data_IF_445376517649
#
_entry.id   IF_445376517649
#
_cell.length_a   1.000
_cell.length_b   1.000
_cell.length_c   1.000
_cell.angle_alpha   90.00
_cell.angle_beta   90.00
_cell.angle_gamma   90.00
#
_symmetry.space_group_name_H-M   'P 1'
#
loop_
_entity.id
_entity.type
_entity.pdbx_description
1 polymer ?
#
# COMPACT_ATOMS: atom_id res chain seq x y z
N UNK A 1 61.75 9.29 -14.58
CA UNK A 1 60.51 9.75 -15.30
C UNK A 1 60.14 8.83 -16.18
N UNK A 2 58.76 8.42 -15.61
CA UNK A 2 57.67 7.93 -16.27
C UNK A 2 57.45 7.76 -17.12
N UNK A 3 57.64 6.25 -18.38
CA UNK A 3 57.40 6.51 -19.97
C UNK A 3 55.67 6.62 -19.92
N UNK A 4 55.17 7.59 -21.22
CA UNK A 4 53.73 7.74 -21.02
C UNK A 4 53.18 6.21 -21.36
N UNK A 5 51.81 6.27 -21.35
CA UNK A 5 51.02 5.32 -21.32
C UNK A 5 50.96 4.75 -22.52
N UNK A 6 51.30 3.43 -23.29
CA UNK A 6 51.54 3.23 -24.99
C UNK A 6 50.12 3.58 -25.33
N UNK A 7 49.66 3.94 -26.58
CA UNK A 7 48.13 3.72 -27.58
C UNK A 7 47.22 2.75 -27.20
N UNK A 8 47.76 1.56 -27.18
CA UNK A 8 47.60 0.38 -26.63
C UNK A 8 46.73 0.68 -25.06
N UNK A 9 47.33 0.91 -24.47
CA UNK A 9 46.48 1.21 -22.81
C UNK A 9 45.51 2.48 -22.86
N UNK A 10 46.23 3.52 -23.72
CA UNK A 10 45.31 4.82 -24.33
C UNK A 10 43.43 3.88 -24.64
N UNK A 11 43.92 3.02 -25.59
CA UNK A 11 42.61 2.80 -26.30
C UNK A 11 42.02 1.68 -24.80
N UNK A 12 42.57 1.26 -24.32
CA UNK A 12 41.78 -0.09 -23.28
C UNK A 12 40.90 0.79 -22.12
N UNK A 13 42.11 2.12 -21.69
CA UNK A 13 41.72 3.08 -20.97
C UNK A 13 40.16 3.57 -21.15
N UNK A 14 39.70 4.09 -22.47
CA UNK A 14 39.08 4.76 -23.65
C UNK A 14 37.88 3.43 -23.78
N UNK A 15 38.21 2.72 -24.10
CA UNK A 15 36.87 1.63 -24.51
C UNK A 15 36.34 1.51 -22.58
N UNK A 16 37.43 1.20 -21.55
CA UNK A 16 36.72 1.06 -19.84
C UNK A 16 35.89 2.01 -19.59
N UNK A 17 36.06 3.12 -20.00
CA UNK A 17 35.31 4.42 -19.55
C UNK A 17 34.21 4.69 -20.85
N UNK A 18 33.89 4.10 -22.19
CA UNK A 18 33.21 3.72 -22.83
C UNK A 18 31.94 2.50 -22.40
N UNK A 19 32.58 1.73 -21.43
CA UNK A 19 32.03 0.49 -20.84
C UNK A 19 31.61 1.35 -19.44
N UNK A 20 32.06 2.10 -19.12
CA UNK A 20 31.08 2.67 -17.75
C UNK A 20 30.70 4.22 -18.03
N UNK A 21 29.58 3.55 -18.65
CA UNK A 21 28.56 4.55 -18.74
C UNK A 21 27.75 4.63 -17.79
N UNK A 22 26.89 5.54 -16.83
CA UNK A 22 26.21 5.84 -15.49
C UNK A 22 25.54 4.69 -15.95
N UNK A 23 25.77 3.37 -15.18
CA UNK A 23 24.51 2.38 -14.76
C UNK A 23 23.71 3.29 -13.92
N UNK A 24 22.45 3.90 -15.10
CA UNK A 24 21.03 4.37 -14.00
C UNK A 24 20.83 3.50 -12.82
N UNK A 25 21.42 4.02 -11.41
CA UNK A 25 21.09 3.36 -10.79
C UNK A 25 19.58 2.56 -10.62
N UNK A 26 19.60 1.39 -10.66
CA UNK A 26 18.73 0.78 -10.24
C UNK A 26 17.58 1.36 -9.27
N UNK A 27 16.44 1.27 -9.18
CA UNK A 27 15.97 1.74 -8.02
C UNK A 27 15.95 0.36 -6.79
N UNK A 28 16.35 1.02 -5.66
CA UNK A 28 16.91 0.26 -4.69
C UNK A 28 16.32 0.94 -3.33
N UNK A 29 15.04 0.16 -3.26
CA UNK A 29 14.28 0.91 -1.99
C UNK A 29 14.21 0.53 -0.81
N UNK A 30 14.46 1.27 0.21
CA UNK A 30 15.11 1.20 1.71
C UNK A 30 13.98 -0.26 2.53
N UNK A 31 12.28 -0.04 2.09
CA UNK A 31 12.39 -1.38 1.95
C UNK A 31 11.20 -2.42 1.41
N UNK A 32 11.77 -3.55 0.84
CA UNK A 32 11.40 -4.31 -0.16
C UNK A 32 11.22 -5.53 0.50
N UNK A 33 9.93 -5.98 0.55
CA UNK A 33 9.29 -7.32 0.91
C UNK A 33 8.55 -7.48 -0.99
N UNK A 34 8.93 -8.79 -1.41
CA UNK A 34 8.77 -9.78 -2.70
C UNK A 34 8.18 -10.88 -2.40
N UNK A 35 6.67 -10.97 -2.10
CA UNK A 35 6.17 -12.50 -1.15
C UNK A 35 5.56 -13.38 -2.10
N UNK A 36 6.06 -14.41 -2.47
CA UNK A 36 5.27 -15.59 -3.33
C UNK A 36 4.11 -16.30 -2.12
N UNK A 37 2.88 -15.75 -1.98
CA UNK A 37 1.95 -16.64 -1.28
C UNK A 37 1.50 -17.93 -1.17
N UNK A 38 1.89 -19.04 0.10
CA UNK A 38 1.60 -20.28 -0.39
C UNK A 38 2.66 -21.01 -1.09
N UNK A 39 3.29 -20.11 -1.87
CA UNK A 39 4.35 -20.86 -2.40
C UNK A 39 5.44 -21.86 -1.40
N UNK A 40 5.97 -23.00 -2.26
CA UNK A 40 6.93 -23.43 -1.43
C UNK A 40 8.27 -23.31 -1.71
N UNK A 41 8.48 -22.80 -2.54
CA UNK A 41 9.71 -22.35 -3.46
C UNK A 41 9.67 -20.91 -3.87
N UNK A 42 11.26 -20.29 -3.92
CA UNK A 42 11.20 -18.91 -4.45
C UNK A 42 10.38 -18.57 -6.40
N UNK A 43 10.01 -17.65 -6.29
CA UNK A 43 9.64 -17.30 -7.66
C UNK A 43 10.71 -16.23 -7.94
N UNK A 44 11.38 -16.40 -9.41
CA UNK A 44 11.96 -15.56 -9.93
C UNK A 44 11.24 -15.02 -10.96
N UNK A 45 11.06 -13.68 -11.26
CA UNK A 45 10.47 -13.38 -12.77
C UNK A 45 11.31 -12.73 -13.81
N UNK A 46 10.93 -12.03 -15.60
CA UNK A 46 11.96 -12.24 -16.17
C UNK A 46 12.55 -10.59 -15.48
N UNK A 47 11.70 -10.01 -15.18
CA UNK A 47 12.77 -8.99 -14.54
C UNK A 47 13.71 -9.07 -13.76
N UNK A 48 14.06 -9.75 -13.43
CA UNK A 48 15.08 -10.41 -12.22
C UNK A 48 14.59 -10.32 -10.77
N UNK A 49 13.18 -9.74 -10.56
CA UNK A 49 12.77 -10.19 -8.89
C UNK A 49 12.44 -11.53 -8.58
N UNK A 50 12.91 -11.45 -7.27
CA UNK A 50 12.81 -12.76 -6.62
C UNK A 50 11.98 -12.65 -5.26
N UNK A 51 11.04 -13.44 -5.43
CA UNK A 51 9.85 -13.30 -4.66
C UNK A 51 10.11 -14.59 -3.75
N UNK A 52 10.22 -14.49 -2.40
CA UNK A 52 10.13 -15.46 -1.14
C UNK A 52 9.49 -16.12 -0.46
N UNK A 53 9.03 -17.17 -0.42
CA UNK A 53 7.91 -18.16 -0.01
C UNK A 53 7.36 -16.96 2.00
N UNK A 54 6.46 -16.94 1.72
CA UNK A 54 5.92 -16.17 2.89
C UNK A 54 6.26 -17.00 4.34
N UNK A 55 5.95 -18.70 4.15
CA UNK A 55 6.97 -19.58 5.23
C UNK A 55 8.50 -18.97 5.76
N UNK A 56 9.00 -18.22 4.09
CA UNK A 56 10.51 -18.41 4.78
C UNK A 56 11.07 -16.73 4.77
N UNK A 57 10.32 -15.59 4.85
CA UNK A 57 10.10 -14.59 5.34
C UNK A 57 10.66 -14.35 6.61
N UNK A 58 12.07 -13.45 6.41
CA UNK A 58 12.50 -13.36 8.16
C UNK A 58 12.12 -11.51 8.62
N UNK A 59 11.35 -11.17 8.21
CA UNK A 59 11.19 -9.45 7.88
C UNK A 59 9.46 -9.80 8.08
N UNK A 60 8.99 -10.48 8.14
CA UNK A 60 7.47 -10.58 8.14
C UNK A 60 6.74 -12.01 9.08
N UNK A 61 5.93 -11.44 9.92
CA UNK A 61 5.26 -12.73 10.57
C UNK A 61 3.70 -12.63 9.87
N UNK A 62 3.45 -13.68 10.04
CA UNK A 62 2.08 -14.32 9.44
C UNK A 62 1.26 -14.62 10.48
N UNK A 63 0.27 -13.80 11.13
CA UNK A 63 -0.41 -14.01 12.32
C UNK A 63 -1.93 -14.91 11.32
N UNK A 64 -1.99 -15.87 12.59
CA UNK A 64 -3.67 -16.39 11.92
C UNK A 64 -4.49 -17.02 13.77
N UNK A 65 -5.45 -17.09 13.87
CA UNK A 65 -6.82 -18.00 14.47
C UNK A 65 -6.53 -19.23 14.33
N UNK A 66 -5.89 -19.63 12.85
CA UNK A 66 -6.51 -20.66 12.43
C UNK A 66 -4.36 -21.50 12.63
N UNK A 67 -4.54 -22.59 13.47
CA UNK A 67 -3.26 -23.15 13.09
C UNK A 67 -2.42 -24.03 11.95
N UNK A 68 -2.38 -24.18 11.16
CA UNK A 68 -2.85 -24.41 9.97
C UNK A 68 -3.45 -23.62 8.81
N UNK A 69 -2.81 -22.67 7.95
CA UNK A 69 -3.19 -22.43 6.91
C UNK A 69 -3.26 -23.11 5.82
N UNK A 70 -4.12 -23.34 4.82
CA UNK A 70 -4.19 -24.01 3.09
C UNK A 70 -3.39 -23.16 2.29
N UNK A 71 -2.18 -23.51 1.23
CA UNK A 71 -2.08 -23.21 0.29
C UNK A 71 -3.52 -24.18 -1.26
N UNK A 72 -3.37 -22.96 -1.65
CA UNK A 72 -4.33 -23.46 -3.15
C UNK A 72 -3.23 -23.21 -4.34
N UNK A 73 -3.68 -24.15 -5.21
CA UNK A 73 -2.23 -24.29 -6.01
C UNK A 73 -3.51 -24.67 -7.32
N UNK A 74 -3.30 -24.37 -8.71
CA UNK A 74 -4.18 -24.83 -9.98
C UNK A 74 -4.10 -26.68 -9.55
N UNK A 75 -5.42 -26.91 -10.21
CA UNK A 75 -5.85 -28.58 -10.64
C UNK A 75 -5.30 -29.28 -11.50
N UNK A 76 -4.65 -30.25 -11.87
CA UNK A 76 -4.29 -30.71 -12.94
C UNK A 76 -5.45 -31.54 -13.34
N UNK A 77 -5.63 -31.06 -14.84
CA UNK A 77 -5.20 -30.70 -16.04
C UNK A 77 -5.16 -28.59 -16.17
N UNK A 78 -4.16 -27.71 -15.75
CA UNK A 78 -5.23 -26.62 -16.02
C UNK A 78 -3.66 -26.13 -16.46
N UNK A 79 -4.39 -24.60 -17.48
CA UNK A 79 -3.83 -23.79 -17.91
C UNK A 79 -2.12 -23.19 -17.00
N UNK A 80 -1.09 -23.37 -17.97
CA UNK A 80 -0.08 -22.71 -17.10
C UNK A 80 -0.39 -21.05 -16.76
N UNK A 81 0.13 -20.80 -15.59
CA UNK A 81 -0.48 -19.83 -14.40
C UNK A 81 0.24 -18.63 -15.13
N UNK A 82 -0.60 -17.63 -15.31
CA UNK A 82 -0.04 -16.13 -16.12
C UNK A 82 1.54 -15.62 -15.89
N UNK A 83 1.66 -16.03 -14.68
CA UNK A 83 2.82 -15.78 -13.56
C UNK A 83 3.33 -16.74 -12.76
N UNK A 84 4.37 -16.75 -12.57
CA UNK A 84 4.89 -17.91 -11.61
C UNK A 84 4.89 -17.26 -10.43
N UNK A 85 4.09 -16.05 -9.71
CA UNK A 85 3.45 -15.09 -8.94
C UNK A 85 2.10 -16.04 -8.61
N UNK A 86 1.69 -16.32 -9.59
CA UNK A 86 0.14 -17.37 -9.65
C UNK A 86 0.29 -18.71 -9.70
N UNK A 87 1.37 -19.10 -9.28
CA UNK A 87 0.99 -20.50 -9.30
C UNK A 87 0.78 -21.41 -8.01
N UNK A 88 0.16 -20.52 -6.71
CA UNK A 88 -0.04 -20.46 -6.05
C UNK A 88 -1.03 -19.83 -4.68
N UNK A 89 -1.51 -19.78 -3.72
CA UNK A 89 -2.27 -18.73 -3.12
C UNK A 89 -2.66 -19.03 -1.33
N UNK A 90 -1.76 -18.47 -0.54
CA UNK A 90 -2.36 -18.88 0.81
C UNK A 90 -3.66 -18.43 0.88
N UNK A 91 -4.70 -19.15 1.63
CA UNK A 91 -5.60 -19.30 1.55
C UNK A 91 -6.66 -18.72 3.70
N UNK A 92 -7.10 -17.77 3.42
CA UNK A 92 -7.68 -17.64 4.69
C UNK A 92 -8.87 -18.02 5.50
N UNK A 93 -9.13 -18.69 5.85
CA UNK A 93 -10.79 -19.45 7.29
C UNK A 93 -11.31 -18.20 7.76
N UNK A 94 -10.56 -17.57 8.33
CA UNK A 94 -10.42 -16.86 9.54
C UNK A 94 -9.94 -15.29 9.39
N UNK A 95 -9.77 -14.45 10.18
CA UNK A 95 -9.25 -13.20 10.29
C UNK A 95 -7.69 -13.96 10.07
N UNK A 96 -6.98 -12.89 9.25
CA UNK A 96 -4.98 -13.56 9.22
C UNK A 96 -4.74 -12.12 8.94
N UNK A 97 -3.22 -12.03 9.64
CA UNK A 97 -2.75 -10.27 9.08
C UNK A 97 -0.91 -11.30 8.87
N UNK A 98 -0.29 -10.05 7.92
CA UNK A 98 1.20 -10.34 7.87
C UNK A 98 1.42 -9.09 8.35
N UNK A 99 2.18 -9.24 9.45
CA UNK A 99 3.36 -8.34 10.22
C UNK A 99 4.58 -8.13 9.05
N UNK A 100 4.45 -6.78 8.08
CA UNK A 100 5.62 -6.30 7.34
C UNK A 100 6.56 -5.36 8.26
N UNK A 101 8.07 -5.72 8.38
CA UNK A 101 9.03 -5.05 9.05
C UNK A 101 9.43 -3.67 8.59
N UNK A 102 9.18 -2.35 8.49
CA UNK A 102 9.18 -1.28 7.37
C UNK A 102 10.64 -0.54 8.57
N UNK A 103 12.10 -0.28 7.87
CA UNK A 103 12.79 0.46 7.88
C UNK A 103 12.65 2.06 7.41
N UNK A 104 11.80 2.50 6.84
CA UNK A 104 11.76 3.73 6.62
C UNK A 104 10.84 4.26 6.64
N UNK A 105 9.91 5.05 7.53
CA UNK A 105 8.78 5.75 7.69
C UNK A 105 8.13 6.50 6.33
N UNK A 106 7.26 6.53 6.10
CA UNK A 106 6.95 7.21 5.14
C UNK A 106 5.99 7.02 3.78
N UNK A 107 5.84 7.28 3.24
CA UNK A 107 4.90 6.52 1.55
C UNK A 107 5.62 5.12 1.10
N UNK A 108 4.67 4.18 0.79
CA UNK A 108 5.25 2.75 0.66
C UNK A 108 4.17 2.55 -0.41
N UNK A 109 4.78 1.80 -1.53
CA UNK A 109 3.94 0.79 -2.53
C UNK A 109 3.74 -0.34 -1.94
N UNK A 110 2.05 -0.99 -2.23
CA UNK A 110 1.65 -2.01 -1.94
C UNK A 110 1.08 -2.66 -3.03
N UNK A 111 1.06 -3.70 -3.66
CA UNK A 111 0.54 -4.55 -4.61
C UNK A 111 0.44 -5.58 -4.15
N UNK A 112 -0.79 -6.20 -4.63
CA UNK A 112 -1.65 -7.29 -4.11
C UNK A 112 -2.27 -7.90 -5.65
N UNK A 113 -1.37 -9.35 -5.32
CA UNK A 113 -1.85 -10.16 -6.81
C UNK A 113 -2.86 -11.12 -6.19
N UNK A 114 -4.13 -11.13 -6.92
CA UNK A 114 -4.79 -12.04 -6.70
C UNK A 114 -5.53 -13.14 -8.24
N UNK A 115 -4.84 -14.38 -8.42
CA UNK A 115 -5.24 -15.04 -9.43
C UNK A 115 -6.66 -16.02 -8.67
N UNK A 116 -7.60 -16.21 -9.64
CA UNK A 116 -8.15 -17.26 -8.27
C UNK A 116 -8.75 -18.77 -8.66
N UNK A 117 -7.48 -18.91 -9.62
CA UNK A 117 -8.21 -20.59 -9.98
C UNK A 117 -9.35 -21.29 -9.90
N UNK A 118 -9.74 -20.56 -11.21
CA UNK A 118 -11.61 -20.31 -11.09
C UNK A 118 -11.89 -21.87 -11.73
N UNK A 119 -12.76 -22.47 -11.08
CA UNK A 119 -13.51 -21.76 -10.41
C UNK A 119 -13.43 -21.66 -9.08
N UNK A 120 -11.94 -21.96 -7.66
CA UNK A 120 -11.51 -22.59 -6.58
C UNK A 120 -12.19 -21.66 -6.21
N UNK A 121 -11.18 -19.79 -6.00
CA UNK A 121 -11.43 -18.98 -5.59
C UNK A 121 -12.69 -17.86 -5.91
N UNK A 122 -12.88 -18.21 -7.06
CA UNK A 122 -13.88 -16.98 -7.95
C UNK A 122 -15.17 -16.29 -6.92
N UNK A 123 -15.73 -17.32 -6.00
CA UNK A 123 -16.89 -16.23 -5.47
C UNK A 123 -16.18 -16.04 -4.21
N UNK A 124 -14.99 -16.43 -3.51
CA UNK A 124 -14.17 -15.77 -2.65
C UNK A 124 -14.58 -14.46 -2.22
N UNK A 125 -15.22 -13.75 -1.11
CA UNK A 125 -15.66 -12.69 -1.06
C UNK A 125 -14.79 -12.05 0.71
N UNK A 126 -13.90 -11.13 0.47
CA UNK A 126 -13.19 -10.78 2.08
C UNK A 126 -12.94 -9.48 1.88
N UNK A 127 -12.56 -9.07 2.89
CA UNK A 127 -11.81 -7.25 2.85
C UNK A 127 -10.33 -7.69 3.60
N UNK A 128 -9.59 -6.63 2.53
CA UNK A 128 -8.57 -6.33 3.41
C UNK A 128 -8.15 -4.23 3.84
N UNK A 129 -7.57 -4.62 4.56
CA UNK A 129 -6.65 -3.52 5.50
C UNK A 129 -5.33 -3.59 5.85
N UNK A 130 -4.84 -2.31 5.65
CA UNK A 130 -3.43 -1.89 6.00
C UNK A 130 -3.28 -0.71 6.49
N UNK A 131 -2.63 -0.94 7.92
CA UNK A 131 -1.92 0.29 8.57
C UNK A 131 -2.84 1.23 8.92
N UNK A 132 -3.93 0.12 9.45
CA UNK A 132 -5.22 1.11 10.19
C UNK A 132 -6.28 1.47 8.49
N UNK A 133 -6.09 1.55 7.51
CA UNK A 133 -6.57 1.58 6.19
C UNK A 133 -6.97 0.55 5.55
N UNK A 134 -8.82 0.89 5.42
CA UNK A 134 -9.97 -0.01 4.36
C UNK A 134 -9.08 -0.14 2.89
N UNK A 135 -8.74 -0.77 2.21
CA UNK A 135 -8.34 -1.03 0.90
C UNK A 135 -9.15 -1.20 0.02
N UNK A 136 -9.79 -2.42 0.59
CA UNK A 136 -10.70 -3.59 -0.35
C UNK A 136 -12.08 -3.81 0.90
N UNK A 137 -12.89 -3.74 0.16
CA UNK A 137 -14.37 -3.89 1.28
C UNK A 137 -15.07 -4.34 0.27
N UNK A 138 -16.17 -6.01 0.66
CA UNK A 138 -16.42 -6.81 -0.01
C UNK A 138 -16.26 -7.45 -1.10
N UNK A 139 -14.80 -7.44 -1.52
CA UNK A 139 -13.75 -7.69 -2.55
C UNK A 139 -13.90 -9.45 -3.42
N UNK A 140 -14.14 -9.61 -4.22
CA UNK A 140 -13.90 -10.31 -4.99
C UNK A 140 -13.31 -10.44 -6.08
N UNK A 141 -12.22 -11.61 -6.70
CA UNK A 141 -11.61 -11.68 -8.03
C UNK A 141 -11.67 -12.98 -8.35
N UNK A 142 -12.95 -12.61 -9.71
CA UNK A 142 -13.74 -13.65 -10.40
C UNK A 142 -12.39 -13.82 -11.41
N UNK A 143 -11.25 -12.96 -11.31
CA UNK A 143 -10.66 -12.91 -12.94
C UNK A 143 -9.09 -12.78 -12.16
N UNK A 144 -8.26 -13.09 -13.10
CA UNK A 144 -6.67 -12.09 -11.86
C UNK A 144 -6.79 -10.89 -12.18
N UNK A 145 -6.51 -10.33 -11.11
CA UNK A 145 -6.45 -8.95 -11.03
C UNK A 145 -5.04 -8.02 -10.22
N UNK A 146 -4.53 -7.60 -10.10
CA UNK A 146 -3.10 -6.81 -9.31
C UNK A 146 -3.83 -5.30 -8.67
N UNK A 147 -3.96 -5.65 -7.37
CA UNK A 147 -4.30 -4.00 -6.54
C UNK A 147 -3.20 -3.52 -6.07
N UNK A 148 -3.09 -2.02 -6.77
CA UNK A 148 -1.72 -1.19 -6.52
C UNK A 148 -1.69 0.09 -5.81
N UNK A 149 -1.25 -0.05 -4.52
CA UNK A 149 -1.25 1.24 -3.28
C UNK A 149 -0.19 1.73 -3.68
N UNK A 150 -0.79 3.22 -3.09
CA UNK A 150 0.59 4.00 -2.34
C UNK A 150 -0.20 4.53 -1.13
N UNK A 151 0.05 4.11 0.15
CA UNK A 151 -0.21 4.85 1.39
C UNK A 151 0.99 5.01 2.39
N UNK A 152 0.71 6.32 3.21
CA UNK A 152 1.45 6.13 3.83
C UNK A 152 1.37 5.24 5.26
N UNK A 153 3.19 5.05 5.94
CA UNK A 153 3.55 3.74 7.15
C UNK A 153 3.73 4.82 7.92
N UNK A 154 4.02 5.46 9.35
CA UNK A 154 4.35 5.82 10.39
C UNK A 154 4.84 5.38 11.18
N UNK A 155 4.53 3.97 11.37
CA UNK A 155 4.97 2.89 11.99
C UNK A 155 6.13 1.69 11.77
N UNK A 156 6.60 1.08 12.34
CA UNK A 156 8.33 -0.04 12.38
C UNK A 156 7.42 -1.09 11.89
N UNK A 157 6.06 -1.24 11.72
CA UNK A 157 5.43 -2.74 10.95
C UNK A 157 4.42 -2.15 10.65
N UNK A 158 4.14 -2.46 9.00
CA UNK A 158 2.55 -2.32 8.82
C UNK A 158 2.10 -3.59 8.57
N UNK A 159 0.92 -3.92 9.12
CA UNK A 159 -0.09 -4.74 9.34
C UNK A 159 -1.36 -4.92 8.64
N UNK A 160 -1.29 -5.79 7.40
CA UNK A 160 -1.86 -6.10 6.29
C UNK A 160 -2.67 -7.52 6.71
N UNK A 161 -4.03 -6.76 6.84
CA UNK A 161 -5.46 -7.46 7.44
C UNK A 161 -5.48 -8.24 6.21
N UNK A 162 -6.38 -9.53 6.73
CA UNK A 162 -7.36 -10.74 5.92
C UNK A 162 -8.67 -10.79 6.23
N UNK A 163 -9.72 -10.18 5.56
CA UNK A 163 -11.06 -11.05 6.33
C UNK A 163 -11.86 -11.70 5.42
N UNK A 164 -11.71 -12.80 5.74
CA UNK A 164 -13.11 -13.18 4.93
C UNK A 164 -14.53 -13.05 5.37
N UNK A 165 -15.60 -12.63 4.33
CA UNK A 165 -17.37 -13.17 5.35
C UNK A 165 -17.38 -14.21 5.49
N UNK A 166 -18.54 -13.93 6.63
CA UNK A 166 -19.12 -15.20 7.08
C UNK A 166 -19.32 -16.64 6.31
N UNK A 167 -18.33 -17.64 6.16
CA UNK A 167 -18.55 -18.65 5.55
C UNK A 167 -18.03 -18.75 4.17
N UNK A 168 -17.15 -17.47 4.08
CA UNK A 168 -16.08 -17.07 2.69
C UNK A 168 -15.15 -17.54 3.14
N UNK A 169 -13.85 -17.44 2.39
CA UNK A 169 -12.19 -17.34 2.56
C UNK A 169 -12.10 -15.56 1.47
N UNK A 170 -10.65 -15.52 2.38
CA UNK A 170 -10.00 -14.77 1.39
C UNK A 170 -8.41 -15.62 1.08
N UNK A 171 -8.08 -14.54 0.18
CA UNK A 171 -6.50 -15.00 -0.44
C UNK A 171 -5.91 -14.32 -0.77
N UNK A 172 -4.56 -14.36 -1.39
CA UNK A 172 -3.53 -13.51 -1.74
C UNK A 172 -2.20 -14.50 -2.19
N UNK A 173 -1.85 -14.27 -3.34
CA UNK A 173 -1.30 -15.43 -4.53
C UNK A 173 0.81 -14.27 -4.31
N UNK A 174 0.57 -12.78 -4.33
CA UNK A 174 1.67 -12.55 -3.78
C UNK A 174 0.94 -11.30 -3.42
N UNK A 175 2.61 -10.68 -2.26
CA UNK A 175 2.58 -9.27 -1.95
C UNK A 175 3.87 -8.65 -2.04
N UNK A 176 3.49 -7.42 -2.49
CA UNK A 176 5.07 -6.17 -3.02
C UNK A 176 4.34 -5.39 -1.72
N UNK A 177 5.40 -5.35 -1.09
CA UNK A 177 5.82 -3.70 -0.10
C UNK A 177 6.93 -3.69 -0.49
N UNK A 178 7.27 -2.07 -1.08
CA UNK A 178 8.33 -1.56 -0.85
C UNK A 178 8.03 0.12 -1.02
N UNK A 179 9.58 0.79 -0.28
CA UNK A 179 9.50 2.04 0.44
C UNK A 179 9.34 2.87 -1.26
N UNK A 180 8.51 4.20 -0.91
CA UNK A 180 8.07 4.80 -2.63
C UNK A 180 9.25 5.79 -1.86
N UNK A 181 9.74 6.71 -3.08
CA UNK A 181 10.07 8.16 -3.32
C UNK A 181 9.14 8.95 -2.85
N UNK A 182 9.54 9.64 -2.39
CA UNK A 182 8.79 11.15 -1.36
C UNK A 182 7.68 11.56 -2.73
N UNK A 183 8.57 12.05 -3.40
CA UNK A 183 8.18 12.61 -4.96
C UNK A 183 7.30 12.56 -5.73
N UNK A 184 6.84 10.76 -5.28
CA UNK A 184 5.95 10.22 -6.23
C UNK A 184 4.55 10.96 -5.80
N UNK A 185 4.20 11.66 -4.60
CA UNK A 185 2.78 12.59 -4.27
C UNK A 185 2.99 13.72 -3.46
N UNK A 186 3.16 14.90 -4.24
CA UNK A 186 3.26 16.05 -3.43
C UNK A 186 1.75 16.07 -2.44
N UNK A 187 2.49 17.25 -1.45
CA UNK A 187 1.13 17.06 -0.74
C UNK A 187 -0.06 18.21 -1.30
N UNK A 188 0.17 19.17 -1.93
CA UNK A 188 -0.58 19.65 -2.19
C UNK A 188 -1.01 19.56 -4.13
N UNK A 189 -2.31 19.90 -4.36
CA UNK A 189 -2.62 19.35 -5.50
C UNK A 189 -3.81 20.59 -6.25
N UNK A 190 -4.90 20.80 -7.19
CA UNK A 190 -5.54 21.25 -7.80
C UNK A 190 -6.88 20.49 -7.76
N UNK A 191 -7.75 21.13 -6.96
CA UNK A 191 -8.99 20.68 -6.73
C UNK A 191 -10.28 21.29 -8.32
N UNK A 192 -10.06 20.06 -9.04
CA UNK A 192 -11.00 21.24 -10.78
C UNK A 192 -12.47 20.68 -10.18
N UNK A 193 -13.89 21.57 -10.22
CA UNK A 193 -14.94 21.34 -10.00
C UNK A 193 -15.52 22.52 -11.07
N UNK A 194 -16.65 22.31 -11.07
CA UNK A 194 -17.93 23.40 -11.74
C UNK A 194 -17.67 24.43 -11.45
N UNK A 195 -16.90 24.89 -10.05
CA UNK A 195 -17.24 26.07 -9.28
C UNK A 195 -15.98 26.90 -9.74
N UNK A 196 -14.65 26.07 -10.37
CA UNK A 196 -13.85 26.56 -10.80
C UNK A 196 -12.59 25.63 -10.04
N UNK A 197 -11.50 26.01 -10.54
CA UNK A 197 -10.30 25.56 -9.60
C UNK A 197 -9.35 26.04 -8.22
N UNK A 198 -9.50 25.15 -7.42
CA UNK A 198 -8.77 25.82 -5.92
C UNK A 198 -7.82 24.60 -5.83
N UNK A 199 -6.90 25.37 -4.67
CA UNK A 199 -6.12 24.50 -4.29
C UNK A 199 -6.46 23.55 -3.06
N UNK A 200 -5.87 21.83 -2.80
CA UNK A 200 -6.23 21.36 -1.90
C UNK A 200 -4.51 20.75 -1.52
N UNK A 201 -4.57 20.76 0.10
CA UNK A 201 -3.59 20.55 0.71
C UNK A 201 -3.71 18.69 1.01
N UNK A 202 -2.72 18.65 2.18
CA UNK A 202 -2.82 17.29 2.44
C UNK A 202 -2.82 15.64 1.95
N UNK A 203 -2.57 16.20 0.58
CA UNK A 203 -2.22 14.69 -0.53
C UNK A 203 -1.68 13.90 0.12
N UNK A 204 -0.88 13.92 1.29
CA UNK A 204 0.77 13.19 1.34
C UNK A 204 -0.10 12.45 2.35
N UNK A 205 -1.02 12.68 3.11
CA UNK A 205 -1.34 11.66 4.03
C UNK A 205 -2.87 10.71 3.84
N UNK A 206 -2.97 10.82 2.19
CA UNK A 206 -3.63 10.10 1.62
C UNK A 206 -3.53 8.67 1.00
N UNK A 207 -4.25 7.53 0.98
CA UNK A 207 -4.24 6.30 0.54
C UNK A 207 -4.35 6.49 -0.82
N UNK A 208 -4.28 6.00 -1.86
CA UNK A 208 -4.48 6.01 -3.34
C UNK A 208 -4.50 4.42 -4.11
N UNK A 209 -5.32 4.33 -4.50
CA UNK A 209 -5.54 3.38 -5.56
C UNK A 209 -5.25 3.37 -6.52
N UNK A 210 -4.62 2.86 -7.73
CA UNK A 210 -4.28 3.37 -8.67
C UNK A 210 -5.29 2.81 -10.17
N UNK A 211 -5.43 2.83 -10.57
CA UNK A 211 -6.60 2.69 -11.57
C UNK A 211 -6.14 2.55 -13.22
N UNK A 212 -5.71 3.29 -13.32
CA UNK A 212 -4.89 3.66 -14.48
C UNK A 212 -3.56 3.95 -14.62
N UNK A 213 -2.85 3.49 -15.57
CA UNK A 213 -1.67 4.11 -15.96
C UNK A 213 -1.00 4.48 -17.69
N UNK A 214 -1.05 5.58 -18.32
CA UNK A 214 -1.64 5.27 -19.77
C UNK A 214 -0.11 5.66 -19.97
N UNK A 215 0.56 5.06 -20.95
CA UNK A 215 1.69 6.02 -21.85
C UNK A 215 1.01 6.40 -23.77
N UNK A 216 0.80 7.98 -23.47
CA UNK A 216 -0.19 8.32 -24.19
C UNK A 216 1.12 8.52 -25.91
N UNK A 217 0.36 7.73 -27.08
CA UNK A 217 1.06 7.61 -28.10
C UNK A 217 2.34 6.41 -28.10
N UNK A 218 2.47 6.01 -27.04
CA UNK A 218 3.60 5.37 -26.53
C UNK A 218 2.93 3.50 -26.37
N UNK A 219 4.82 2.84 -27.13
CA UNK A 219 4.57 1.17 -26.38
C UNK A 219 4.64 0.88 -24.74
N UNK A 220 3.48 -0.02 -24.69
CA UNK A 220 3.50 -0.43 -23.44
C UNK A 220 4.74 -0.55 -22.81
N UNK A 221 4.85 -0.17 -21.48
CA UNK A 221 5.94 -0.31 -20.68
C UNK A 221 5.50 -1.32 -19.42
N UNK A 222 6.27 -2.42 -19.43
CA UNK A 222 6.27 -3.59 -18.39
C UNK A 222 7.22 -3.13 -17.13
N UNK A 223 7.51 -3.77 -16.25
CA UNK A 223 8.15 -3.96 -14.82
C UNK A 223 9.28 -4.11 -15.22
N UNK A 224 9.61 -4.80 -16.47
CA UNK A 224 11.48 -4.63 -17.25
C UNK A 224 12.05 -3.31 -17.53
N UNK A 225 10.66 -2.41 -17.71
CA UNK A 225 11.12 -1.16 -18.22
C UNK A 225 10.89 -0.13 -17.95
N UNK A 226 10.28 -0.11 -16.44
CA UNK A 226 9.79 1.03 -15.35
C UNK A 226 11.07 0.67 -14.23
N UNK A 227 10.63 2.07 -13.39
CA UNK A 227 11.67 2.36 -12.34
C UNK A 227 11.30 1.90 -11.44
N UNK A 228 10.03 1.51 -10.93
CA UNK A 228 9.21 0.98 -9.93
C UNK A 228 8.19 -0.02 -10.49
N UNK A 229 8.61 -0.92 -11.21
CA UNK A 229 7.95 -1.82 -11.55
C UNK A 229 6.33 -1.78 -11.97
N UNK A 230 6.51 -0.73 -12.77
CA UNK A 230 4.58 -0.16 -13.27
C UNK A 230 4.43 -1.04 -14.33
N UNK A 231 3.13 -0.91 -14.80
CA UNK A 231 2.78 -0.96 -15.97
C UNK A 231 2.26 -0.03 -16.69
N UNK A 232 2.74 0.49 -18.03
CA UNK A 232 1.68 2.00 -18.70
C UNK A 232 1.48 1.10 -19.77
N UNK A 233 0.23 1.45 -19.98
CA UNK A 233 -0.68 0.87 -20.91
C UNK A 233 -1.29 2.05 -22.09
N UNK A 234 -1.14 1.46 -23.80
CA UNK A 234 -0.99 2.54 -24.62
C UNK A 234 -2.48 3.47 -24.77
N UNK A 235 -3.00 4.49 -24.83
CA UNK A 235 -4.56 5.24 -24.89
C UNK A 235 -5.39 5.09 -25.80
N UNK A 236 -5.05 3.85 -26.86
CA UNK A 236 -5.49 3.80 -27.97
C UNK A 236 -7.35 3.24 -27.50
N UNK A 237 -7.19 2.47 -26.63
CA UNK A 237 -8.69 1.90 -25.91
C UNK A 237 -9.43 2.94 -25.25
N UNK A 238 -8.69 4.28 -24.81
CA UNK A 238 -9.65 5.50 -24.25
C UNK A 238 -9.91 6.61 -24.72
N UNK A 239 -9.66 6.72 -25.78
CA UNK A 239 -9.92 8.00 -27.18
C UNK A 239 -11.12 8.00 -27.29
N UNK A 240 -12.03 8.72 -27.03
CA UNK A 240 -13.36 9.24 -27.31
C UNK A 240 -13.35 9.32 -29.43
N UNK A 241 -12.34 9.98 -29.53
CA UNK A 241 -12.18 10.16 -31.17
C UNK A 241 -11.00 9.84 -31.79
N UNK A 242 -10.59 8.97 -32.72
CA UNK A 242 -9.62 8.88 -33.40
C UNK A 242 -9.52 9.11 -34.30
N UNK A 243 -10.15 10.51 -34.51
CA UNK A 243 -9.90 11.58 -36.01
C UNK A 243 -8.94 11.97 -36.01
N UNK A 244 -7.69 11.35 -37.39
CA UNK A 244 -6.55 11.63 -37.56
C UNK A 244 -6.42 13.00 -37.88
N UNK A 245 -7.28 13.90 -38.61
CA UNK A 245 -7.40 14.96 -39.23
C UNK A 245 -6.68 16.03 -37.90
N UNK A 246 -7.38 15.89 -36.76
CA UNK A 246 -7.38 17.04 -35.56
C UNK A 246 -5.93 16.34 -34.15
N UNK A 247 -5.38 15.02 -34.63
CA UNK A 247 -4.74 14.37 -33.45
C UNK A 247 -3.13 13.80 -34.21
N UNK A 248 -1.82 13.78 -33.46
CA UNK A 248 -0.70 13.33 -33.96
C UNK A 248 0.22 12.99 -33.31
N UNK A 249 0.61 11.86 -33.50
CA UNK A 249 0.97 11.13 -32.54
C UNK A 249 2.78 11.11 -32.54
N UNK A 250 3.59 11.39 -31.55
CA UNK A 250 5.09 11.97 -31.81
C UNK A 250 6.11 11.21 -30.85
N UNK A 251 7.06 10.93 -31.06
CA UNK A 251 8.01 9.84 -30.53
C UNK A 251 9.21 10.70 -30.68
N UNK A 252 9.94 10.52 -29.63
CA UNK A 252 11.46 11.78 -29.40
C UNK A 252 12.77 10.30 -28.89
N UNK A 253 13.49 10.22 -29.95
CA UNK A 253 14.86 9.37 -29.89
C UNK A 253 15.78 10.01 -29.24
N UNK A 254 16.08 11.40 -28.34
CA UNK A 254 16.91 12.58 -28.02
C UNK A 254 16.53 12.13 -26.58
N UNK A 255 17.52 12.10 -25.98
CA UNK A 255 18.03 12.26 -24.16
C UNK A 255 16.51 13.38 -23.39
N UNK A 256 15.77 12.50 -22.43
CA UNK A 256 15.18 13.47 -21.65
C UNK A 256 15.57 14.13 -20.37
N UNK A 257 15.74 15.40 -20.62
CA UNK A 257 16.32 16.10 -19.46
C UNK A 257 15.68 16.60 -18.35
N UNK A 258 15.68 15.27 -17.08
CA UNK A 258 15.47 15.46 -16.12
C UNK A 258 16.37 15.93 -15.39
N UNK A 259 15.53 17.40 -14.25
CA UNK A 259 16.55 18.25 -13.67
C UNK A 259 17.14 17.57 -13.30
N UNK A 260 18.80 17.67 -12.75
CA UNK A 260 19.59 17.50 -11.74
C UNK A 260 19.09 18.31 -10.40
N UNK A 261 19.62 16.83 -9.35
CA UNK A 261 18.88 17.38 -8.17
C UNK A 261 17.95 18.09 -7.73
N UNK A 262 16.57 17.72 -8.88
CA UNK A 262 14.94 17.74 -8.37
C UNK A 262 14.62 16.34 -7.10
N UNK A 263 14.21 16.69 -6.53
CA UNK A 263 13.32 15.87 -5.33
C UNK A 263 12.02 15.96 -5.80
N UNK A 264 11.27 16.55 -7.25
CA UNK A 264 9.92 17.06 -7.64
C UNK A 264 10.03 15.92 -8.85
N UNK A 265 11.02 16.07 -9.33
CA UNK A 265 10.91 15.00 -10.62
C UNK A 265 11.97 14.31 -10.93
N UNK A 266 12.29 13.00 -11.07
CA UNK A 266 12.79 11.63 -11.02
C UNK A 266 12.42 10.97 -12.11
N UNK A 267 13.09 10.18 -12.73
CA UNK A 267 12.80 8.79 -13.27
C UNK A 267 11.95 7.91 -12.49
N UNK A 268 11.65 7.97 -11.23
CA UNK A 268 10.94 7.60 -10.52
C UNK A 268 9.24 7.70 -10.61
N UNK A 269 9.47 9.25 -10.45
CA UNK A 269 8.09 9.74 -11.37
C UNK A 269 7.29 8.71 -12.45
N UNK A 270 7.86 9.02 -13.98
CA UNK A 270 7.51 8.07 -14.51
C UNK A 270 8.79 8.02 -15.46
N UNK A 271 9.35 7.03 -16.30
CA UNK A 271 10.65 6.51 -16.70
C UNK A 271 10.52 7.40 -18.48
N UNK A 272 11.68 7.35 -18.63
CA UNK A 272 11.87 8.05 -20.14
C UNK A 272 10.93 7.10 -21.22
N UNK A 273 10.35 5.71 -21.25
CA UNK A 273 9.46 5.55 -21.80
C UNK A 273 8.09 6.29 -22.21
N UNK A 274 7.50 6.89 -20.91
CA UNK A 274 6.69 7.89 -20.97
C UNK A 274 6.51 9.18 -21.43
N UNK A 275 7.94 9.99 -21.44
CA UNK A 275 7.81 11.32 -21.53
C UNK A 275 8.60 11.59 -23.24
N UNK A 276 9.13 10.04 -24.02
CA UNK A 276 9.32 10.06 -25.21
C UNK A 276 8.58 9.94 -26.11
N UNK A 277 7.46 9.36 -25.92
CA UNK A 277 6.35 9.51 -26.75
C UNK A 277 5.26 10.76 -26.16
N UNK A 278 4.09 11.18 -27.07
CA UNK A 278 3.02 11.93 -26.95
C UNK A 278 2.13 12.17 -27.99
N UNK A 279 1.02 12.74 -27.69
CA UNK A 279 0.07 12.57 -28.58
C UNK A 279 -0.20 14.42 -28.59
N UNK A 280 -0.15 14.75 -29.65
CA UNK A 280 -0.89 16.24 -30.12
C UNK A 280 -2.19 16.42 -30.72
N UNK A 281 -2.92 17.87 -30.39
CA UNK A 281 -4.15 17.79 -31.03
C UNK A 281 -3.88 19.24 -31.97
N UNK A 282 -4.37 19.49 -32.94
CA UNK A 282 -4.66 20.86 -33.17
C UNK A 282 -5.01 22.18 -32.77
N UNK A 283 -4.81 23.66 -32.98
CA UNK A 283 -5.45 24.81 -32.83
C UNK A 283 -6.68 24.68 -32.17
N UNK A 284 -7.75 24.36 -33.60
CA UNK A 284 -8.88 24.02 -33.55
C UNK A 284 -9.70 22.55 -32.80
N UNK A 285 -8.97 22.02 -32.41
CA UNK A 285 -9.44 20.49 -32.21
C UNK A 285 -9.10 20.17 -30.60
N UNK A 286 -9.85 19.32 -30.51
CA UNK A 286 -9.65 18.75 -29.02
C UNK A 286 -9.35 16.88 -29.22
N UNK A 287 -8.88 16.41 -27.79
CA UNK A 287 -8.16 15.41 -27.89
C UNK A 287 -8.91 15.07 -25.97
N UNK A 288 -9.74 13.93 -26.29
CA UNK A 288 -10.46 13.73 -24.97
C UNK A 288 -10.38 12.49 -24.94
N UNK A 289 -10.19 11.60 -23.30
CA UNK A 289 -10.09 10.88 -23.38
C UNK A 289 -11.62 10.21 -22.31
N UNK A 290 -11.80 8.56 -21.82
CA UNK A 290 -12.91 8.61 -21.38
C UNK A 290 -12.61 7.70 -20.46
N UNK A 291 -12.32 7.46 -19.03
CA UNK A 291 -11.97 6.15 -18.18
C UNK A 291 -13.36 6.02 -17.22
N UNK A 292 -13.69 4.70 -17.50
CA UNK A 292 -14.61 4.18 -16.49
C UNK A 292 -13.89 3.99 -15.14
N UNK A 293 -14.71 4.88 -14.14
CA UNK A 293 -14.20 4.81 -12.76
C UNK A 293 -15.12 4.14 -12.07
N UNK A 294 -14.84 3.78 -10.53
CA UNK A 294 -16.53 3.65 -9.82
C UNK A 294 -17.06 5.35 -9.38
N UNK A 295 -17.84 5.16 -10.13
CA UNK A 295 -18.62 7.05 -8.89
C UNK A 295 -18.96 7.27 -7.81
N UNK A 296 -18.89 8.69 -7.18
CA UNK A 296 -18.69 9.02 -6.00
C UNK A 296 -18.07 9.21 -5.03
N UNK A 297 -17.02 8.78 -5.58
CA UNK A 297 -15.24 8.96 -5.27
C UNK A 297 -14.68 10.46 -5.68
N UNK A 298 -13.42 10.22 -5.57
CA UNK A 298 -12.14 11.40 -5.47
C UNK A 298 -11.06 10.55 -6.02
N UNK A 299 -10.72 11.44 -7.17
CA UNK A 299 -9.55 10.73 -7.98
C UNK A 299 -8.46 12.12 -8.04
N UNK A 300 -7.15 11.55 -8.01
CA UNK A 300 -6.08 12.47 -8.51
C UNK A 300 -5.59 12.21 -9.43
N UNK A 301 -5.69 12.92 -10.60
CA UNK A 301 -4.82 12.74 -11.99
C UNK A 301 -3.99 13.37 -12.19
N UNK A 302 -3.23 12.37 -12.34
CA UNK A 302 -1.48 13.07 -12.96
C UNK A 302 -1.62 12.81 -14.22
N UNK A 303 -1.40 14.42 -15.06
CA UNK A 303 -1.09 14.61 -16.25
C UNK A 303 0.35 14.71 -16.46
N UNK A 304 0.78 13.73 -17.25
CA UNK A 304 2.85 14.10 -17.47
C UNK A 304 2.64 14.75 -18.89
N UNK A 305 3.79 15.50 -18.61
CA UNK A 305 3.94 16.43 -20.32
C UNK A 305 5.42 16.33 -20.27
N UNK A 306 6.05 16.41 -21.60
CA UNK A 306 7.65 16.58 -21.66
C UNK A 306 7.28 17.02 -23.22
N UNK A 307 7.86 18.52 -23.51
CA UNK A 307 7.86 19.13 -24.66
C UNK A 307 9.13 18.14 -25.77
N UNK A 308 8.19 17.42 -26.57
CA UNK A 308 9.01 16.93 -27.52
C UNK A 308 8.15 17.06 -29.17
N UNK A 309 7.67 18.12 -29.14
CA UNK A 309 6.69 18.40 -30.53
C UNK A 309 6.81 19.82 -30.72
N UNK A 310 7.01 20.83 -29.82
CA UNK A 310 7.54 22.02 -30.09
C UNK A 310 8.89 22.19 -31.27
N UNK A 311 9.59 23.01 -31.61
CA UNK A 311 10.88 23.28 -32.20
C UNK A 311 11.45 24.80 -31.73
N UNK A 312 10.76 25.06 -30.53
CA UNK A 312 11.38 26.43 -30.07
C UNK A 312 10.18 26.82 -28.74
N UNK A 313 10.64 27.26 -27.79
CA UNK A 313 9.91 27.65 -26.21
C UNK A 313 8.77 28.69 -26.62
N UNK A 314 7.67 28.68 -25.90
CA UNK A 314 6.28 29.50 -26.38
C UNK A 314 5.67 29.44 -27.35
N UNK A 315 5.89 28.13 -28.55
CA UNK A 315 5.18 27.58 -29.12
C UNK A 315 3.03 26.64 -29.27
N UNK A 316 3.48 26.34 -28.18
CA UNK A 316 2.29 25.35 -27.81
C UNK A 316 1.50 25.91 -26.60
N UNK A 317 0.16 26.18 -26.88
CA UNK A 317 -0.90 26.90 -25.82
C UNK A 317 -1.97 25.71 -26.03
N UNK A 318 -2.31 25.54 -25.08
CA UNK A 318 -3.55 24.57 -24.53
C UNK A 318 -4.19 24.47 -23.64
N UNK A 319 -5.74 24.63 -23.57
CA UNK A 319 -6.15 24.40 -22.22
C UNK A 319 -6.82 23.29 -21.68
N UNK A 320 -6.47 22.84 -20.57
CA UNK A 320 -6.81 21.04 -20.17
C UNK A 320 -8.27 21.50 -19.31
N UNK A 321 -8.86 20.05 -19.56
CA UNK A 321 -10.33 19.93 -18.84
C UNK A 321 -10.04 18.53 -18.30
N UNK A 322 -10.65 18.85 -16.72
CA UNK A 322 -10.69 17.18 -16.41
C UNK A 322 -12.42 17.78 -15.65
N UNK A 323 -12.73 16.63 -16.28
CA UNK A 323 -14.10 15.93 -15.68
C UNK A 323 -15.19 17.02 -16.70
N UNK A 324 -14.52 17.57 -17.62
CA UNK A 324 -15.72 18.67 -18.68
C UNK A 324 -15.28 19.97 -17.84
N UNK A 325 -14.35 20.24 -16.94
CA UNK A 325 -14.26 21.70 -16.00
C UNK A 325 -13.10 22.16 -16.64
N UNK A 326 -12.94 23.41 -17.06
CA UNK A 326 -11.22 23.97 -17.37
C UNK A 326 -10.64 24.01 -15.98
N UNK A 327 -9.33 23.59 -16.31
CA UNK A 327 -8.45 22.78 -14.97
C UNK A 327 -7.09 24.44 -15.13
N UNK A 328 -6.93 24.27 -16.42
CA UNK A 328 -5.61 25.85 -17.33
C UNK A 328 -6.58 25.97 -18.39
N UNK A 329 -5.93 27.35 -18.85
CA UNK A 329 -6.71 27.86 -19.74
C UNK A 329 -5.24 28.30 -20.62
N UNK A 330 -5.00 27.90 -21.60
CA UNK A 330 -3.83 28.67 -22.50
C UNK A 330 -2.56 28.33 -21.75
N UNK A 331 -2.26 27.00 -21.53
CA UNK A 331 -1.11 26.46 -20.69
C UNK A 331 0.02 26.27 -22.12
N UNK A 332 1.05 26.63 -21.83
CA UNK A 332 2.51 26.22 -22.24
C UNK A 332 3.38 26.08 -21.24
N UNK A 333 3.59 24.54 -21.58
CA UNK A 333 4.87 23.86 -20.12
C UNK A 333 5.88 25.02 -20.62
N UNK A 334 6.20 25.58 -21.53
CA UNK A 334 7.90 25.80 -21.70
C UNK A 334 8.18 27.47 -20.60
N UNK A 335 6.88 27.62 -20.80
CA UNK A 335 7.41 28.88 -19.74
C UNK A 335 7.07 28.36 -18.43
N UNK A 336 7.03 27.37 -17.97
CA UNK A 336 7.05 26.54 -16.51
C UNK A 336 8.70 26.07 -16.10
N UNK A 337 8.69 25.16 -17.65
CA UNK A 337 9.92 24.30 -17.24
C UNK A 337 11.31 25.22 -17.95
N UNK A 338 11.21 26.17 -19.02
CA UNK A 338 12.03 26.81 -19.54
C UNK A 338 13.27 25.90 -20.32
N UNK A 339 12.73 24.85 -20.48
CA UNK A 339 13.39 24.00 -21.86
C UNK A 339 12.76 22.82 -22.50
N UNK A 340 12.94 22.34 -23.21
CA UNK A 340 12.13 20.84 -24.48
C UNK A 340 12.94 20.02 -23.74
N UNK A 341 12.27 19.10 -23.80
CA UNK A 341 12.41 17.78 -23.78
C UNK A 341 12.54 17.52 -22.02
N UNK A 342 11.80 18.52 -21.56
CA UNK A 342 11.97 18.82 -19.46
C UNK A 342 11.16 18.22 -19.23
N UNK A 343 10.69 16.94 -18.54
CA UNK A 343 9.40 16.67 -17.93
C UNK A 343 8.96 17.33 -16.78
N UNK A 344 7.67 17.02 -16.84
CA UNK A 344 6.93 17.88 -15.64
C UNK A 344 5.59 17.06 -15.54
N UNK A 345 5.05 17.25 -14.63
CA UNK A 345 3.03 17.00 -13.76
C UNK A 345 2.45 18.23 -13.23
N UNK A 346 1.55 17.48 -13.67
CA UNK A 346 0.42 18.02 -12.88
C UNK A 346 -0.50 17.40 -12.52
N UNK A 347 -0.63 17.35 -11.09
CA UNK A 347 -2.08 16.79 -10.26
C UNK A 347 -3.33 17.45 -10.19
N UNK A 348 -3.93 16.81 -10.59
CA UNK A 348 -5.32 17.46 -9.75
C UNK A 348 -6.78 16.48 -9.46
N UNK A 349 -7.08 16.95 -8.56
CA UNK A 349 -7.88 16.32 -7.86
C UNK A 349 -9.50 17.06 -8.15
N UNK A 350 -10.39 15.53 -8.79
CA UNK A 350 -11.77 15.93 -8.93
C UNK A 350 -12.72 14.50 -8.70
N UNK A 351 -13.78 15.20 -8.24
CA UNK A 351 -14.83 14.66 -7.27
C UNK A 351 -15.56 14.03 -9.14
N UNK A 352 -16.55 12.54 -8.76
CA UNK A 352 -17.03 12.06 -10.09
C UNK A 352 -18.19 11.72 -9.13
N UNK A 353 -18.70 12.64 -8.33
CA UNK A 353 -20.17 12.17 -8.12
C UNK A 353 -21.26 11.20 -8.86
N UNK A 354 -21.58 11.40 -10.07
CA UNK A 354 -22.55 10.38 -11.30
C UNK A 354 -21.63 10.32 -12.00
N UNK A 355 -22.29 8.82 -12.83
CA UNK A 355 -21.50 8.42 -14.33
C UNK A 355 -20.36 8.06 -13.80
N UNK A 356 -20.12 6.65 -14.07
CA UNK A 356 -19.06 5.98 -13.70
C UNK A 356 -17.56 6.22 -14.61
N UNK A 357 -17.68 7.41 -15.07
CA UNK A 357 -16.61 7.29 -16.09
C UNK A 357 -16.16 9.32 -15.70
N UNK A 358 -14.88 9.38 -15.99
CA UNK A 358 -13.96 10.28 -15.69
C UNK A 358 -13.96 10.55 -16.96
N UNK A 359 -13.84 11.92 -17.80
CA UNK A 359 -13.63 12.58 -18.78
C UNK A 359 -12.44 13.69 -18.93
N UNK A 360 -11.28 13.19 -19.45
CA UNK A 360 -10.08 14.17 -19.63
C UNK A 360 -10.07 14.65 -20.92
N UNK A 361 -9.36 16.03 -21.43
CA UNK A 361 -9.14 16.32 -22.75
C UNK A 361 -8.45 17.77 -22.79
N UNK A 362 -7.54 17.55 -23.73
CA UNK A 362 -6.81 18.87 -24.21
C UNK A 362 -7.45 19.58 -25.32
N UNK A 363 -7.50 20.68 -25.21
CA UNK A 363 -8.20 21.63 -26.40
C UNK A 363 -7.46 22.39 -26.67
N UNK A 364 -7.23 22.57 -28.11
CA UNK A 364 -6.15 23.57 -28.95
C UNK A 364 -6.56 24.65 -28.43
N UNK A 365 -5.60 25.89 -28.75
CA UNK A 365 -5.71 27.31 -28.65
C UNK A 365 -5.46 27.66 -29.80
N UNK A 366 -6.55 29.28 -30.09
CA UNK A 366 -6.18 30.11 -31.41
C UNK A 366 -4.23 31.07 -30.92
N UNK A 367 -4.05 31.06 -29.66
CA UNK A 367 -2.80 31.53 -29.21
C UNK A 367 -1.62 30.90 -29.86
N UNK A 368 -2.01 29.26 -30.46
CA UNK A 368 -0.89 28.42 -30.80
C UNK A 368 -1.19 29.15 -32.63
N UNK A 369 -0.35 28.49 -33.29
CA UNK A 369 -0.51 28.74 -35.00
C UNK A 369 -1.56 27.94 -35.41
N UNK A 370 -2.41 28.62 -36.23
CA UNK A 370 -3.54 28.01 -36.87
C UNK A 370 -3.15 26.63 -37.66
N UNK A 371 -4.07 26.04 -37.62
CA UNK A 371 -4.04 24.92 -38.16
C UNK A 371 -2.48 24.00 -37.95
N UNK A 372 -1.55 24.64 -37.07
CA UNK A 372 -0.64 23.66 -36.53
C UNK A 372 -0.81 22.71 -34.76
N UNK A 373 -0.10 22.12 -34.40
CA UNK A 373 0.26 21.10 -33.38
C UNK A 373 -0.06 22.40 -32.26
N UNK A 374 -1.00 22.47 -31.18
CA UNK A 374 -1.24 23.04 -29.75
C UNK A 374 -1.08 22.91 -28.31
N UNK A 375 -1.73 21.63 -28.65
CA UNK A 375 -1.98 21.06 -27.21
C UNK A 375 -0.90 19.56 -27.75
N UNK A 376 -0.73 18.90 -26.14
CA UNK A 376 -0.30 17.58 -26.15
C UNK A 376 -0.27 17.09 -25.00
N UNK A 377 -0.08 15.24 -24.44
CA UNK A 377 0.36 14.90 -23.30
C UNK A 377 1.22 13.73 -23.80
N UNK A 378 2.09 13.51 -23.04
CA UNK A 378 2.31 12.24 -22.68
C UNK A 378 2.43 11.42 -22.31
N UNK A 379 1.76 11.21 -20.88
CA UNK A 379 0.92 10.35 -20.08
C UNK A 379 0.34 10.67 -18.76
N UNK A 380 -0.09 9.66 -18.02
CA UNK A 380 -1.44 10.27 -17.33
C UNK A 380 -1.61 8.99 -16.13
N UNK A 381 -1.95 9.48 -15.12
CA UNK A 381 -2.06 7.87 -14.14
C UNK A 381 -3.40 8.90 -13.13
N UNK A 382 -4.22 8.00 -12.84
CA UNK A 382 -5.26 8.13 -12.11
C UNK A 382 -5.41 7.56 -11.34
N UNK A 383 -5.33 8.05 -10.09
CA UNK A 383 -5.51 7.15 -8.90
C UNK A 383 -6.67 7.71 -7.95
N UNK A 384 -7.53 6.33 -7.49
CA UNK A 384 -8.62 6.75 -6.28
C UNK A 384 -8.64 7.41 -5.13
N UNK A 385 -8.66 8.08 -4.49
CA UNK A 385 -8.14 8.81 -2.89
C UNK A 385 -8.89 8.17 -2.04
N UNK A 386 -8.70 8.11 -1.04
CA UNK A 386 -9.25 7.68 0.64
C UNK A 386 -10.19 8.74 0.63
N UNK A 387 -11.67 8.82 0.88
CA UNK A 387 -12.56 9.98 1.60
C UNK A 387 -11.94 10.55 2.52
N UNK A 388 -11.64 11.88 2.35
CA UNK A 388 -11.27 12.81 3.21
C UNK A 388 -12.34 13.41 4.16
N UNK A 389 -12.79 13.27 5.30
CA UNK A 389 -13.63 14.12 6.10
C UNK A 389 -14.87 13.29 6.12
N UNK A 390 -15.36 12.79 7.20
CA UNK A 390 -16.38 12.24 8.27
C UNK A 390 -15.78 10.64 7.98
N UNK A 391 -15.23 10.07 9.20
CA UNK A 391 -15.18 8.63 9.58
C UNK A 391 -15.99 7.73 8.84
N UNK A 392 -15.59 7.12 8.15
CA UNK A 392 -16.35 5.74 8.05
C UNK A 392 -16.28 5.39 9.61
N UNK A 393 -17.39 5.77 9.96
CA UNK A 393 -18.04 5.62 11.51
C UNK A 393 -18.03 4.09 11.28
N UNK A 394 -17.11 3.26 11.04
CA UNK A 394 -16.59 1.62 11.04
C UNK A 394 -15.64 1.57 11.15
N UNK A 395 -15.22 1.96 12.28
CA UNK A 395 -13.92 2.07 13.06
C UNK A 395 -13.38 0.25 12.40
N UNK A 396 -12.30 0.52 11.27
CA UNK A 396 -12.26 -1.15 10.63
C UNK A 396 -11.20 -1.42 12.10
N UNK A 397 -10.27 -1.13 12.89
CA UNK A 397 -9.95 -1.14 14.52
C UNK A 397 -11.19 -1.77 15.37
N UNK A 398 -12.47 -0.82 15.49
CA UNK A 398 -13.18 -1.27 17.07
C UNK A 398 -13.87 -2.52 16.10
N UNK A 399 -14.64 -2.40 14.64
CA UNK A 399 -15.76 -3.40 13.92
C UNK A 399 -14.65 -5.06 14.21
N UNK A 400 -13.57 -4.90 14.17
CA UNK A 400 -12.80 -6.56 14.23
C UNK A 400 -12.03 -6.92 15.63
N UNK A 401 -12.11 -5.40 16.81
CA UNK A 401 -11.95 -5.33 17.80
C UNK A 401 -12.95 -6.07 18.61
N UNK A 402 -14.10 -5.35 18.03
CA UNK A 402 -15.41 -5.74 18.95
C UNK A 402 -15.53 -7.24 18.48
N UNK A 403 -15.71 -7.77 17.14
CA UNK A 403 -15.81 -9.58 16.88
C UNK A 403 -15.00 -10.24 17.48
N UNK A 404 -13.71 -9.62 17.65
CA UNK A 404 -12.58 -10.57 18.35
C UNK A 404 -13.17 -10.61 19.99
N UNK A 405 -12.97 -9.33 20.73
CA UNK A 405 -13.45 -9.31 21.84
C UNK A 405 -14.61 -10.09 22.44
N UNK A 406 -15.52 -9.76 21.54
CA UNK A 406 -17.03 -10.40 21.76
C UNK A 406 -16.76 -12.13 22.08
N UNK A 407 -15.92 -12.69 20.92
CA UNK A 407 -15.62 -14.07 20.36
C UNK A 407 -14.53 -14.23 21.62
N UNK A 408 -13.71 -13.61 21.85
CA UNK A 408 -12.82 -14.29 22.93
C UNK A 408 -13.53 -14.38 24.57
N UNK A 409 -13.67 -12.96 24.92
CA UNK A 409 -14.72 -12.46 25.82
C UNK A 409 -15.17 -13.44 26.35
N UNK A 410 -16.71 -13.78 25.42
CA UNK A 410 -17.54 -15.25 26.08
C UNK A 410 -16.72 -16.48 27.02
N UNK A 411 -16.18 -17.19 25.88
CA UNK A 411 -15.57 -18.17 26.04
C UNK A 411 -14.09 -17.85 27.68
N UNK A 412 -13.35 -17.06 27.26
CA UNK A 412 -12.56 -17.17 28.70
C UNK A 412 -13.71 -16.44 29.99
N UNK A 413 -14.07 -15.77 30.01
CA UNK A 413 -14.74 -14.83 31.01
C UNK A 413 -15.89 -16.19 31.66
N UNK A 414 -16.77 -17.17 30.86
CA UNK A 414 -17.28 -18.22 30.99
C UNK A 414 -16.72 -19.24 31.44
N UNK A 415 -15.56 -19.61 31.21
CA UNK A 415 -14.74 -20.90 31.95
C UNK A 415 -13.94 -20.07 33.26
N UNK A 416 -13.65 -18.76 33.45
CA UNK A 416 -13.10 -18.30 34.85
C UNK A 416 -14.45 -18.07 36.00
N UNK A 417 -15.45 -18.15 35.41
CA UNK A 417 -17.01 -17.84 35.96
C UNK A 417 -16.88 -19.40 36.59
N UNK A 418 -17.24 -20.52 35.95
CA UNK A 418 -17.11 -21.89 36.40
C UNK A 418 -16.06 -22.95 37.58
N UNK A 419 -14.85 -21.57 36.77
CA UNK A 419 -13.65 -21.88 37.91
C UNK A 419 -14.12 -21.71 39.37
N UNK A 420 -14.53 -20.26 39.43
CA UNK A 420 -14.84 -19.35 40.51
C UNK A 420 -16.20 -20.00 41.35
N UNK A 421 -17.14 -20.53 40.74
CA UNK A 421 -18.08 -21.01 41.18
C UNK A 421 -17.63 -22.63 41.86
N UNK A 422 -16.59 -23.26 41.12
CA UNK A 422 -16.21 -24.50 41.46
C UNK A 422 -15.67 -24.76 43.40
N UNK A 423 -14.35 -23.67 43.01
CA UNK A 423 -14.15 -23.01 44.34
C UNK A 423 -14.61 -22.56 45.03
N UNK A 424 -15.46 -21.68 45.11
CA UNK A 424 -16.39 -21.39 46.00
C UNK A 424 -17.70 -21.97 46.45
N UNK A 425 -17.60 -23.39 45.98
CA UNK A 425 -18.63 -24.63 46.16
C UNK A 425 -17.75 -25.74 47.06
N UNK A 426 -16.17 -25.88 46.51
CA UNK A 426 -15.13 -26.57 47.80
C UNK A 426 -14.94 -25.81 49.01
N UNK A 427 -15.08 -24.51 48.73
CA UNK A 427 -14.76 -23.74 50.07
C UNK A 427 -15.72 -23.73 51.03
N UNK A 428 -16.97 -23.17 50.73
CA UNK A 428 -17.96 -23.78 51.68
C UNK A 428 -18.74 -25.28 52.01
N UNK A 429 -18.02 -26.41 51.64
CA UNK A 429 -18.14 -27.90 51.26
C UNK A 429 -16.59 -27.66 53.02
N UNK A 430 -15.34 -27.10 52.51
CA UNK A 430 -14.51 -26.98 53.56
C UNK A 430 -14.83 -26.65 54.64
N UNK A 431 -15.54 -25.22 54.91
CA UNK A 431 -16.07 -24.60 56.10
C UNK A 431 -17.14 -25.39 56.73
N UNK A 432 -17.94 -26.09 56.04
CA UNK A 432 -19.03 -26.68 56.66
C UNK A 432 -18.23 -27.65 57.27
N UNK A 433 -17.24 -28.55 56.61
CA UNK A 433 -16.72 -29.54 57.21
C UNK A 433 -15.89 -29.47 58.94
N UNK A 434 -15.09 -28.38 58.72
CA UNK A 434 -14.56 -27.84 59.94
C UNK A 434 -15.16 -27.00 60.70
N UNK A 435 -16.63 -27.24 60.37
CA UNK A 435 -17.91 -26.73 61.55
C UNK A 435 -18.28 -27.48 61.48
N UNK A 436 -18.36 -28.72 61.32
CA UNK A 436 -18.90 -30.32 61.26
C UNK A 436 -17.94 -30.85 62.92
N UNK A 437 -16.68 -30.52 62.08
CA UNK A 437 -15.42 -31.26 62.75
C UNK A 437 -15.23 -30.85 64.42
N UNK A 438 -15.67 -28.89 64.50
CA UNK A 438 -15.72 -28.56 65.58
C UNK A 438 -16.52 -28.55 66.47
N UNK A 439 -18.15 -29.41 65.56
CA UNK A 439 -19.35 -29.30 66.47
C UNK A 439 -19.16 -30.69 67.17
N UNK A 440 -18.24 -31.73 66.15
CA UNK A 440 -18.15 -33.32 67.04
C UNK A 440 -17.09 -32.94 68.28
N UNK A 441 -16.23 -32.42 67.79
CA UNK A 441 -15.12 -32.00 69.17
C UNK A 441 -15.62 -31.56 70.57
N UNK A 442 -16.59 -30.37 70.32
CA UNK A 442 -17.42 -29.52 70.89
C UNK A 442 -18.00 -30.66 71.78
N UNK A 443 -18.71 -31.96 70.65
CA UNK A 443 -19.60 -32.67 71.83
C UNK A 443 -19.09 -33.52 72.52
N UNK A 444 -17.61 -33.99 71.76
CA UNK A 444 -16.75 -34.63 72.80
C UNK A 444 -16.03 -34.18 73.79
N UNK A 445 -16.01 -32.59 73.80
CA UNK A 445 -15.05 -32.25 74.74
C UNK A 445 -15.88 -31.76 76.06
N UNK A 446 -17.10 -32.73 76.41
CA UNK A 446 -17.68 -32.55 77.71
C UNK A 446 -17.45 -33.58 78.84
N UNK A 447 -16.37 -34.69 78.51
CA UNK A 447 -15.85 -35.50 79.61
C UNK A 447 -14.46 -35.53 79.34
N UNK A 448 -14.00 -35.34 80.93
CA UNK A 448 -12.99 -34.65 81.50
C UNK A 448 -12.62 -33.00 81.64
N UNK A 449 -12.50 -32.47 82.51
CA UNK A 449 -11.50 -32.31 83.43
C UNK A 449 -12.36 -31.41 84.59
N UNK A 450 -12.68 -31.78 85.76
CA UNK A 450 -12.21 -31.31 86.95
C UNK A 450 -11.46 -32.05 88.28
N UNK A 451 -9.85 -31.45 88.20
CA UNK A 451 -9.79 -31.50 89.61
C UNK A 451 -8.41 -30.44 89.82
N UNK A 452 -8.78 -29.53 90.88
CA UNK A 452 -7.73 -28.57 91.04
C UNK A 452 -7.20 -29.19 92.33
N UNK A 453 -5.60 -28.73 92.23
CA UNK A 453 -4.91 -28.16 93.68
C UNK A 453 -3.48 -27.81 93.22
N UNK A 454 -2.41 -27.14 93.73
CA UNK A 454 -2.64 -25.89 94.91
C UNK A 454 -1.48 -25.07 94.62
N UNK A 455 -1.12 -24.19 95.07
CA UNK A 455 -0.03 -23.48 95.59
C UNK A 455 1.52 -23.04 95.42
N UNK A 456 1.59 -21.57 94.32
CA UNK A 456 2.12 -20.48 95.40
C UNK A 456 3.48 -20.11 95.49
N UNK A 457 3.42 -19.58 94.77
CA UNK A 457 4.98 -18.48 94.78
C UNK A 457 6.46 -18.75 93.89
N UNK A 458 7.27 -17.90 93.56
CA UNK A 458 6.88 -16.64 93.35
C UNK A 458 9.00 -15.79 93.29
N UNK A 459 9.01 -15.61 92.28
CA UNK A 459 10.17 -14.27 91.58
C UNK A 459 10.97 -14.15 90.50
N UNK A 460 10.91 -13.35 89.97
CA UNK A 460 11.73 -11.91 89.29
C UNK A 460 12.83 -12.78 88.72
N UNK A 461 13.02 -12.84 87.16
CA UNK A 461 13.53 -11.39 86.59
C UNK A 461 14.07 -11.33 85.13
N UNK A 462 13.71 -10.30 84.48
CA UNK A 462 14.48 -9.84 83.67
C UNK A 462 14.42 -10.37 81.64
N UNK A 463 13.58 -9.29 80.90
CA UNK A 463 14.05 -8.97 79.65
C UNK A 463 15.33 -8.43 79.81
N UNK A 464 15.47 -8.37 78.29
CA UNK A 464 16.31 -7.21 77.59
C UNK A 464 16.65 -7.86 76.07
N UNK A 465 15.49 -7.44 74.83
CA UNK A 465 16.60 -7.25 73.66
C UNK A 465 16.26 -5.64 72.84
N UNK A 466 17.44 -5.32 72.41
CA UNK A 466 17.54 -4.10 71.94
C UNK A 466 16.69 -3.19 70.75
N UNK A 467 17.31 -2.06 70.53
CA UNK A 467 16.45 -1.50 69.64
C UNK A 467 17.74 -0.54 68.98
N UNK A 468 17.15 0.00 67.55
CA UNK A 468 18.50 -0.17 66.89
C UNK A 468 19.21 1.58 67.12
N UNK A 469 20.10 1.88 66.02
CA UNK A 469 20.48 2.45 64.77
C UNK A 469 21.83 2.67 64.45
N UNK A 470 21.94 2.88 63.37
CA UNK A 470 23.36 3.79 62.80
C UNK A 470 24.12 4.49 63.19
N UNK A 471 25.42 4.58 62.95
CA UNK A 471 25.95 5.96 61.89
C UNK A 471 27.45 5.77 61.26
N UNK A 472 27.69 6.49 60.28
CA UNK A 472 28.84 6.28 59.38
C UNK A 472 30.24 6.36 60.00
N UNK A 473 31.56 5.46 59.45
CA UNK A 473 32.44 6.65 59.06
C UNK A 473 32.85 6.56 57.50
#
# INVERSE_FOLDING_TARGET
MASPPGPARLAALLLLALLAGPAASRFAPADNHLIACGATAPAVLPDGRRFVPDSGCASMTLRSAAPALPSAAPGAPAPAPPSPLHAAARVFSCHASYDLAVRRRGRHVLRLHFYPFSPALASACFHVGAGGFLLLHNFTAPSPVVKDFLLPVDADVLVLTFVPEAGSAAFVNAIELFSAPDELVGDIGTLVAAAGVNRTDGLSSQVFETLYRINVAGRKVTPFNDTLWRTWVNDEGFLVSKESSSSKAWSFGGRIAYPKDSRLMTREVAPDNVYNSARSVRSDGNLTWDFPVPARNRYLVRMHFCDIVSKALYQLYFSIYVNGHLAAKDFDISSTTGYLAYPYYIDYVVDVDDEGMLKLAIGGSKMSRPGEASGFLNGLEIMRMNKTGGGMDVDFPAVLDMGYLVSKGFGEFARSLLCGLVFAGLFLVFVMLVLRLRTELKNNGTLWFSQSMDSGDGKLAKAYQLVPTKTDY
#
